data_IF_769668584886
#
_entry.id   IF_769668584886
#
_cell.length_a   1.000
_cell.length_b   1.000
_cell.length_c   1.000
_cell.angle_alpha   90.00
_cell.angle_beta   90.00
_cell.angle_gamma   90.00
#
_symmetry.space_group_name_H-M   'P 1'
#
loop_
_entity.id
_entity.type
_entity.pdbx_description
1 polymer ?
#
# COMPACT_ATOMS: atom_id res chain seq x y z
N UNK A 1 28.40 16.31 -1.97
CA UNK A 1 27.55 16.06 -2.40
C UNK A 1 26.34 17.44 -3.01
N UNK A 2 26.44 17.72 -4.13
CA UNK A 2 25.35 18.63 -4.98
C UNK A 2 24.04 18.48 -5.15
N UNK A 3 23.40 18.83 -3.82
CA UNK A 3 21.87 19.25 -3.94
C UNK A 3 21.52 19.48 -5.68
N UNK A 4 20.76 18.41 -6.13
CA UNK A 4 20.33 18.32 -7.54
C UNK A 4 18.42 19.28 -7.23
N UNK A 5 19.33 20.36 -7.65
CA UNK A 5 18.05 21.58 -7.54
C UNK A 5 16.61 20.89 -8.50
N UNK A 6 15.74 20.72 -7.68
CA UNK A 6 14.79 20.02 -8.22
C UNK A 6 13.66 20.87 -9.39
N UNK A 7 14.16 20.84 -10.63
CA UNK A 7 13.65 21.81 -11.33
C UNK A 7 11.76 21.63 -11.73
N UNK A 8 11.07 22.86 -11.23
CA UNK A 8 9.81 22.56 -11.06
C UNK A 8 9.60 23.20 -12.65
N UNK A 9 8.18 22.64 -13.72
CA UNK A 9 8.06 23.40 -14.51
C UNK A 9 6.16 23.21 -14.64
N UNK A 10 6.06 24.78 -14.93
CA UNK A 10 4.69 25.06 -14.91
C UNK A 10 4.17 24.49 -16.09
N UNK A 11 2.80 24.27 -16.42
CA UNK A 11 1.93 24.05 -17.53
C UNK A 11 0.74 24.35 -17.53
N UNK A 12 -0.05 25.13 -18.06
CA UNK A 12 -1.41 25.41 -18.37
C UNK A 12 -2.44 24.15 -18.76
N UNK A 13 -3.52 24.38 -18.36
CA UNK A 13 -4.75 23.12 -18.85
C UNK A 13 -6.08 23.96 -19.15
N UNK A 14 -6.60 23.99 -20.18
CA UNK A 14 -7.81 24.46 -20.23
C UNK A 14 -9.11 23.49 -19.59
N UNK A 15 -9.80 24.25 -18.99
CA UNK A 15 -10.80 22.60 -18.47
C UNK A 15 -12.04 23.65 -19.14
N UNK A 16 -13.03 22.87 -19.53
CA UNK A 16 -14.69 23.27 -19.92
C UNK A 16 -15.55 23.73 -18.60
N UNK A 17 -16.64 24.15 -18.86
CA UNK A 17 -17.09 24.82 -17.46
C UNK A 17 -17.56 23.47 -16.09
N UNK A 18 -17.98 22.46 -16.85
CA UNK A 18 -18.01 21.59 -15.85
C UNK A 18 -16.97 20.67 -14.87
N UNK A 19 -16.05 20.52 -15.93
CA UNK A 19 -14.36 20.76 -15.19
C UNK A 19 -14.20 21.22 -14.12
N UNK A 20 -14.31 22.94 -14.36
CA UNK A 20 -14.37 23.74 -13.76
C UNK A 20 -14.78 23.85 -12.30
N UNK A 21 -16.33 23.58 -12.31
CA UNK A 21 -17.36 23.65 -11.41
C UNK A 21 -16.09 22.19 -10.60
N UNK A 22 -16.46 21.34 -10.83
CA UNK A 22 -15.83 20.26 -10.17
C UNK A 22 -14.34 20.13 -9.63
N UNK A 23 -13.81 20.63 -10.20
CA UNK A 23 -12.57 21.53 -9.52
C UNK A 23 -12.36 22.40 -8.02
N UNK A 24 -13.97 23.23 -8.45
CA UNK A 24 -14.07 24.61 -7.32
C UNK A 24 -14.23 23.61 -6.60
N UNK A 25 -15.12 22.68 -6.47
CA UNK A 25 -16.14 21.46 -5.15
C UNK A 25 -15.43 20.81 -5.01
N UNK A 26 -14.00 20.20 -5.52
CA UNK A 26 -12.93 19.62 -4.97
C UNK A 26 -12.29 20.34 -3.80
N UNK A 27 -11.86 21.59 -4.71
CA UNK A 27 -10.91 23.03 -3.64
C UNK A 27 -12.04 23.31 -2.43
N UNK A 28 -12.74 23.24 -2.68
CA UNK A 28 -13.63 23.51 -0.90
C UNK A 28 -13.97 22.42 -0.02
N UNK A 29 -13.78 21.06 -0.95
CA UNK A 29 -14.21 20.16 -0.28
C UNK A 29 -13.10 19.41 0.87
N UNK A 30 -11.79 19.58 0.06
CA UNK A 30 -10.07 19.41 0.46
C UNK A 30 -9.80 20.47 1.23
N UNK A 31 -10.39 21.52 1.35
CA UNK A 31 -9.23 22.94 1.64
C UNK A 31 -7.88 23.23 0.97
N UNK A 32 -7.54 22.33 -0.23
CA UNK A 32 -6.71 22.54 -1.31
C UNK A 32 -7.19 23.74 -2.01
N UNK A 33 -5.65 24.48 -2.49
CA UNK A 33 -5.95 25.23 -3.78
C UNK A 33 -6.03 24.55 -4.69
N UNK A 34 -6.57 25.12 -5.98
CA UNK A 34 -6.80 24.46 -7.38
C UNK A 34 -5.90 23.88 -7.85
N UNK A 35 -4.41 24.26 -8.08
CA UNK A 35 -3.22 23.77 -8.21
C UNK A 35 -2.68 22.59 -7.41
N UNK A 36 -3.12 22.54 -6.41
CA UNK A 36 -2.91 21.66 -5.39
C UNK A 36 -4.08 20.20 -5.99
N UNK A 37 -5.14 20.52 -6.05
CA UNK A 37 -6.26 19.48 -6.65
C UNK A 37 -5.67 18.84 -8.08
N UNK A 38 -5.38 19.85 -9.21
CA UNK A 38 -4.91 19.40 -10.25
C UNK A 38 -3.72 18.57 -10.16
N UNK A 39 -2.68 18.79 -8.87
CA UNK A 39 -1.52 18.33 -9.08
C UNK A 39 -1.49 16.67 -8.40
N UNK A 40 -2.47 16.95 -7.23
CA UNK A 40 -3.10 15.68 -6.89
C UNK A 40 -3.64 14.58 -8.17
N UNK A 41 -4.96 15.21 -8.37
CA UNK A 41 -5.36 14.62 -9.68
C UNK A 41 -4.03 13.77 -10.42
N UNK A 42 -3.42 14.71 -10.53
CA UNK A 42 -2.33 13.77 -11.77
C UNK A 42 -1.60 12.77 -11.47
N UNK A 43 -1.09 13.25 -10.13
CA UNK A 43 -0.34 12.32 -9.47
C UNK A 43 -1.06 10.43 -9.05
N UNK A 44 -2.31 10.84 -8.64
CA UNK A 44 -3.44 9.68 -8.41
C UNK A 44 -3.40 9.09 -9.61
N UNK A 45 -4.02 9.79 -10.93
CA UNK A 45 -4.15 9.16 -12.32
C UNK A 45 -2.27 8.57 -12.98
N UNK A 46 -1.69 9.00 -12.67
CA UNK A 46 0.33 8.25 -13.26
C UNK A 46 -0.37 7.21 -12.31
N UNK A 47 -0.24 6.93 -11.14
CA UNK A 47 -0.47 5.88 -9.93
C UNK A 47 -1.51 4.89 -11.01
N UNK A 48 -2.79 4.90 -10.79
CA UNK A 48 -3.94 4.03 -11.35
C UNK A 48 -3.27 3.95 -12.42
N UNK A 49 -3.02 4.68 -13.21
CA UNK A 49 -2.37 4.18 -14.59
C UNK A 49 -1.80 3.18 -15.54
N UNK A 50 -0.58 3.31 -14.36
CA UNK A 50 0.79 2.59 -14.13
C UNK A 50 0.22 1.59 -13.53
N UNK A 51 -0.33 0.98 -12.63
CA UNK A 51 -1.31 -0.01 -12.00
C UNK A 51 -1.97 -0.88 -12.83
N UNK A 52 -3.05 0.11 -13.52
CA UNK A 52 -4.16 -0.88 -14.82
C UNK A 52 -3.30 -1.01 -16.00
N UNK A 53 -2.03 -1.06 -16.14
CA UNK A 53 -1.35 -1.14 -17.47
C UNK A 53 -0.72 -1.97 -17.11
N UNK A 54 -0.07 -2.16 -16.06
CA UNK A 54 0.87 -3.75 -15.77
C UNK A 54 0.21 -4.65 -14.65
N UNK A 55 -1.28 -4.26 -14.85
CA UNK A 55 -2.32 -5.67 -14.24
C UNK A 55 -3.49 -5.44 -14.70
N UNK A 56 -3.95 -6.53 -14.87
CA UNK A 56 -5.82 -6.71 -15.34
C UNK A 56 -6.10 -6.27 -13.72
N UNK A 57 -6.09 -4.92 -13.19
CA UNK A 57 -6.84 -4.30 -12.03
C UNK A 57 -8.45 -4.07 -12.16
N UNK A 58 -9.15 -4.68 -11.19
CA UNK A 58 -10.69 -4.45 -10.93
C UNK A 58 -10.62 -3.69 -9.71
N UNK A 59 -11.58 -2.52 -9.88
CA UNK A 59 -11.93 -1.66 -8.92
C UNK A 59 -13.01 -1.79 -8.22
N UNK A 60 -13.49 -2.15 -6.98
CA UNK A 60 -14.40 -2.64 -6.36
C UNK A 60 -14.43 -1.78 -4.87
N UNK A 61 -15.18 -1.56 -4.51
CA UNK A 61 -16.00 -0.65 -3.19
C UNK A 61 -15.37 -1.56 -2.10
N UNK A 62 -14.97 -0.57 -1.23
CA UNK A 62 -14.63 -0.96 0.29
C UNK A 62 -15.58 -2.05 1.11
N UNK A 63 -16.96 -1.69 0.70
CA UNK A 63 -18.35 -2.58 1.33
C UNK A 63 -18.69 -3.56 0.59
N UNK A 64 -18.07 -3.90 -0.63
CA UNK A 64 -18.30 -5.25 -1.93
C UNK A 64 -17.07 -5.89 -1.10
N UNK A 65 -15.71 -5.71 -1.09
CA UNK A 65 -14.63 -6.47 -0.67
C UNK A 65 -15.06 -7.02 0.68
N UNK A 66 -15.38 -5.78 1.65
CA UNK A 66 -15.88 -6.15 3.14
C UNK A 66 -16.74 -7.12 3.03
N UNK A 67 -17.68 -7.44 1.79
CA UNK A 67 -18.58 -8.79 2.19
C UNK A 67 -18.39 -9.83 1.26
N UNK A 68 -17.24 -9.30 0.48
CA UNK A 68 -16.60 -10.75 -0.15
C UNK A 68 -15.36 -11.57 0.90
N UNK A 69 -15.02 -10.75 1.64
CA UNK A 69 -14.43 -11.22 2.53
C UNK A 69 -14.58 -11.86 4.05
N UNK A 70 -16.42 -11.61 4.10
CA UNK A 70 -16.82 -12.37 5.34
C UNK A 70 -17.44 -13.60 4.63
N UNK A 71 -17.66 -13.99 3.72
CA UNK A 71 -18.65 -15.18 3.27
C UNK A 71 -17.31 -16.32 2.94
N UNK A 72 -16.09 -15.80 2.26
CA UNK A 72 -15.06 -16.54 2.53
C UNK A 72 -14.20 -17.67 3.69
N UNK A 73 -13.90 -18.53 3.45
CA UNK A 73 -13.55 -19.70 4.74
C UNK A 73 -12.23 -18.89 5.28
N UNK A 74 -11.58 -19.41 6.26
CA UNK A 74 -10.14 -18.75 7.18
C UNK A 74 -9.48 -19.70 5.76
N UNK A 75 -9.51 -20.77 5.29
CA UNK A 75 -8.73 -22.03 4.31
C UNK A 75 -7.78 -21.04 3.22
N UNK A 76 -9.21 -20.55 2.55
CA UNK A 76 -9.44 -19.70 1.28
C UNK A 76 -8.84 -18.03 1.33
N UNK A 77 -8.74 -17.58 2.65
CA UNK A 77 -7.95 -16.67 3.11
C UNK A 77 -6.85 -16.70 3.14
N UNK A 78 -6.28 -17.85 3.83
CA UNK A 78 -4.95 -18.26 3.71
C UNK A 78 -4.36 -18.36 2.24
N UNK A 79 -5.32 -18.84 1.86
CA UNK A 79 -4.81 -19.58 0.12
C UNK A 79 -4.61 -18.19 -1.08
N UNK A 80 -5.62 -17.48 -0.97
CA UNK A 80 -5.74 -16.03 -1.49
C UNK A 80 -4.29 -15.19 -1.35
N UNK A 81 -4.42 -15.01 0.05
CA UNK A 81 -2.62 -14.17 0.76
C UNK A 81 -1.86 -14.97 0.25
N UNK A 82 -1.36 -15.90 0.23
CA UNK A 82 -0.28 -16.90 -0.19
C UNK A 82 -0.06 -16.66 -1.63
N UNK A 83 -1.09 -16.75 -2.58
CA UNK A 83 -0.88 -16.51 -3.65
C UNK A 83 -0.47 -14.96 -4.41
N UNK A 84 -1.18 -14.48 -3.50
CA UNK A 84 -1.05 -12.94 -3.84
C UNK A 84 0.34 -12.28 -3.37
N UNK A 85 1.35 -13.13 -2.37
CA UNK A 85 2.37 -12.82 -1.79
C UNK A 85 3.55 -13.49 -2.55
N UNK A 86 3.46 -14.74 -3.15
CA UNK A 86 4.04 -15.25 -3.80
C UNK A 86 4.16 -14.45 -5.38
N UNK A 87 2.85 -14.27 -5.84
CA UNK A 87 2.94 -13.02 -7.03
C UNK A 87 3.78 -11.72 -7.14
N UNK A 88 3.80 -11.32 -5.51
CA UNK A 88 4.01 -9.85 -5.43
C UNK A 88 5.62 -10.37 -5.64
N UNK A 89 6.24 -11.41 -4.28
CA UNK A 89 7.87 -11.92 -4.55
C UNK A 89 8.45 -11.81 -5.81
N UNK A 90 7.93 -12.98 -6.75
CA UNK A 90 8.44 -12.81 -8.40
C UNK A 90 8.39 -11.99 -8.74
N UNK A 91 7.58 -11.26 -8.67
CA UNK A 91 7.23 -9.79 -9.71
C UNK A 91 8.91 -9.20 -9.59
N UNK A 92 8.70 -9.07 -8.06
CA UNK A 92 10.46 -7.71 -7.32
C UNK A 92 11.32 -8.31 -7.84
N UNK A 93 11.49 -10.22 -7.55
CA UNK A 93 13.01 -10.91 -8.05
C UNK A 93 12.66 -10.50 -9.73
N UNK A 94 11.82 -10.47 -10.46
CA UNK A 94 11.89 -10.08 -11.75
C UNK A 94 12.29 -8.75 -12.43
N UNK A 95 11.71 -8.26 -11.52
CA UNK A 95 12.05 -6.46 -11.38
C UNK A 95 13.41 -6.01 -10.95
N UNK A 96 13.80 -6.79 -10.59
CA UNK A 96 15.50 -6.52 -9.45
C UNK A 96 16.19 -7.53 -9.92
N UNK A 97 16.13 -8.58 -10.48
CA UNK A 97 17.18 -9.66 -11.23
C UNK A 97 17.97 -8.97 -12.06
N UNK A 98 17.79 -7.64 -12.44
CA UNK A 98 18.79 -6.66 -13.27
C UNK A 98 19.74 -6.10 -12.39
N UNK A 99 19.30 -5.86 -11.04
CA UNK A 99 20.09 -4.71 -10.41
C UNK A 99 20.70 -5.01 -9.22
N UNK A 100 21.59 -4.65 -9.15
CA UNK A 100 22.80 -5.05 -7.62
C UNK A 100 22.27 -4.72 -6.55
N UNK A 101 21.93 -3.67 -6.00
CA UNK A 101 21.00 -2.98 -5.26
C UNK A 101 20.10 -3.96 -4.31
N UNK A 102 19.29 -4.83 -4.74
CA UNK A 102 18.20 -5.52 -4.19
C UNK A 102 17.02 -4.42 -3.97
N UNK A 103 16.29 -4.85 -3.01
CA UNK A 103 15.19 -4.12 -2.26
C UNK A 103 15.33 -3.42 -0.93
N UNK A 104 15.79 -2.60 -0.02
CA UNK A 104 15.46 -2.20 1.01
C UNK A 104 14.68 -2.34 1.58
N UNK A 105 14.50 -3.18 2.67
CA UNK A 105 13.58 -3.22 3.43
C UNK A 105 12.64 -2.15 3.78
N UNK A 106 13.46 -1.11 4.41
CA UNK A 106 12.77 0.55 4.59
C UNK A 106 12.29 1.07 3.48
N UNK A 107 12.78 0.85 2.50
CA UNK A 107 12.44 1.67 0.97
C UNK A 107 10.98 0.93 0.74
N UNK A 108 10.94 -0.59 0.90
CA UNK A 108 9.98 -1.03 0.80
C UNK A 108 8.62 -0.86 1.92
N UNK A 109 8.82 -0.85 3.24
CA UNK A 109 7.97 -0.91 3.95
C UNK A 109 7.35 0.38 4.09
N UNK A 110 8.39 1.78 3.85
CA UNK A 110 7.53 3.34 3.76
C UNK A 110 6.31 3.09 1.94
N UNK A 111 7.07 2.88 1.37
CA UNK A 111 5.74 2.65 -0.02
C UNK A 111 4.93 1.66 0.11
N UNK A 112 5.02 0.53 0.64
CA UNK A 112 4.30 -0.46 0.96
C UNK A 112 3.01 0.14 1.92
N UNK A 113 3.24 0.30 3.02
CA UNK A 113 2.60 0.98 4.03
C UNK A 113 1.86 2.38 3.70
N UNK A 114 2.38 3.28 3.16
CA UNK A 114 2.45 4.87 2.56
C UNK A 114 0.93 4.57 1.43
N UNK A 115 1.21 3.28 0.57
CA UNK A 115 0.26 2.84 -0.43
C UNK A 115 -1.45 1.92 -0.24
N UNK A 116 -0.80 1.60 1.27
CA UNK A 116 -2.22 1.09 1.94
C UNK A 116 -2.77 2.02 3.14
N UNK A 117 -2.06 2.93 3.29
CA UNK A 117 -2.52 3.70 4.34
C UNK A 117 -3.90 4.21 3.25
N UNK A 118 -4.17 6.01 4.06
CA UNK A 118 -5.63 6.79 3.56
C UNK A 118 -4.79 7.84 2.34
N UNK A 119 -3.26 7.77 2.27
CA UNK A 119 -2.57 8.66 1.48
C UNK A 119 -2.79 8.19 0.42
N UNK A 120 -2.95 6.48 0.26
CA UNK A 120 -2.80 5.71 -1.02
C UNK A 120 -3.92 4.90 -0.96
N UNK A 121 -4.33 3.80 -1.49
CA UNK A 121 -5.33 2.75 -1.64
C UNK A 121 -6.53 3.03 -0.16
N UNK A 122 -6.26 3.77 0.53
CA UNK A 122 -7.23 4.09 1.48
C UNK A 122 -7.63 2.31 2.64
N UNK A 123 -6.95 1.25 2.57
CA UNK A 123 -7.30 -0.15 2.75
C UNK A 123 -7.21 0.21 4.54
N UNK A 124 -6.30 0.47 5.29
CA UNK A 124 -5.96 1.13 6.24
C UNK A 124 -6.51 2.86 6.28
N UNK A 125 -6.99 2.87 8.09
CA UNK A 125 -7.21 4.36 8.02
C UNK A 125 -6.12 4.87 8.62
N UNK A 126 -5.24 4.06 9.82
CA UNK A 126 -3.61 4.39 9.79
C UNK A 126 -2.84 3.15 9.74
N UNK A 127 -1.59 3.00 8.95
CA UNK A 127 -0.93 2.23 9.17
C UNK A 127 0.71 2.64 9.36
N UNK A 128 1.26 2.05 10.54
CA UNK A 128 2.90 2.52 10.87
C UNK A 128 3.83 0.96 10.94
N UNK A 129 4.37 1.88 11.03
CA UNK A 129 5.87 0.71 11.63
C UNK A 129 6.66 0.92 12.56
N UNK A 130 7.61 0.08 12.78
CA UNK A 130 8.38 0.72 14.13
C UNK A 130 9.78 -0.77 14.28
N UNK A 131 10.79 0.06 13.98
CA UNK A 131 11.84 -0.78 14.38
C UNK A 131 12.01 -0.65 16.28
N UNK A 132 11.98 -1.52 17.04
CA UNK A 132 12.14 -1.63 17.92
C UNK A 132 13.96 -2.41 18.84
N UNK A 133 14.49 -2.27 19.24
CA UNK A 133 15.70 -2.62 19.97
C UNK A 133 16.18 -4.83 19.50
N UNK A 134 17.67 -5.37 19.02
CA UNK A 134 17.50 -6.44 18.14
C UNK A 134 17.22 -6.27 17.11
N UNK A 135 16.82 -5.11 16.36
CA UNK A 135 16.02 -5.07 14.53
C UNK A 135 14.58 -5.82 14.69
N UNK A 136 14.18 -5.89 15.78
CA UNK A 136 13.11 -6.27 15.31
C UNK A 136 11.76 -5.32 15.10
N UNK A 137 10.87 -5.74 14.11
CA UNK A 137 9.89 -5.06 13.52
C UNK A 137 8.49 -4.90 13.71
N UNK A 138 7.78 -3.94 14.73
CA UNK A 138 6.18 -4.46 14.75
C UNK A 138 5.91 -3.34 13.36
N UNK A 139 4.76 -3.95 12.71
CA UNK A 139 4.00 -3.64 11.98
C UNK A 139 2.31 -3.61 12.68
N UNK A 140 1.77 -2.07 12.47
CA UNK A 140 0.69 -2.01 13.36
C UNK A 140 -0.19 -1.04 12.27
N UNK A 141 -1.72 -1.73 12.19
CA UNK A 141 -2.73 -1.29 11.37
C UNK A 141 -4.03 -1.04 11.84
N UNK A 142 -4.63 0.00 11.69
CA UNK A 142 -6.11 0.19 11.92
C UNK A 142 -7.31 0.13 10.59
N UNK A 143 -7.94 -0.16 10.69
CA UNK A 143 -9.24 -0.25 9.69
C UNK A 143 -10.65 -0.64 9.71
N UNK A 144 -11.24 -0.25 8.74
CA UNK A 144 -12.77 -0.37 8.84
C UNK A 144 -13.22 -1.54 7.60
N UNK A 145 -12.61 -2.78 8.03
CA UNK A 145 -12.88 -3.93 7.41
C UNK A 145 -13.95 -4.71 7.64
N UNK A 146 -12.72 -5.93 8.15
CA UNK A 146 -13.32 -6.79 9.02
C UNK A 146 -11.92 -7.59 9.19
N UNK A 147 -12.39 -8.74 10.48
CA UNK A 147 -10.98 -9.82 10.88
C UNK A 147 -10.87 -10.53 9.82
N UNK A 148 -11.55 -10.69 8.69
CA UNK A 148 -11.06 -11.63 7.68
C UNK A 148 -10.25 -10.77 7.08
N UNK A 149 -9.59 -9.23 6.24
CA UNK A 149 -9.10 -8.66 6.50
C UNK A 149 -7.55 -8.56 7.05
N UNK A 150 -7.60 -8.64 8.38
CA UNK A 150 -6.78 -8.68 9.16
C UNK A 150 -5.66 -10.45 8.93
N UNK A 151 -6.72 -11.22 8.75
CA UNK A 151 -6.13 -12.20 8.59
C UNK A 151 -5.18 -12.38 7.23
N UNK A 152 -5.74 -11.77 5.77
CA UNK A 152 -5.61 -11.39 4.81
C UNK A 152 -4.41 -10.89 4.48
N UNK A 153 -4.26 -9.55 5.31
CA UNK A 153 -2.62 -9.16 5.36
C UNK A 153 -1.98 -9.66 6.00
N UNK A 154 -2.13 -10.20 7.04
CA UNK A 154 -0.65 -11.30 7.79
C UNK A 154 -0.23 -12.37 7.03
N UNK A 155 -1.09 -12.79 6.12
CA UNK A 155 -0.99 -14.23 5.55
C UNK A 155 0.25 -13.63 4.02
N UNK A 156 -0.93 -12.60 3.17
CA UNK A 156 0.21 -11.57 2.95
C UNK A 156 1.79 -11.44 2.98
N UNK A 157 1.44 -10.64 4.06
CA UNK A 157 3.25 -9.71 5.02
C UNK A 157 4.07 -10.50 4.97
N UNK A 158 3.36 -12.06 5.92
CA UNK A 158 4.66 -12.92 6.13
C UNK A 158 5.11 -13.52 5.85
N UNK A 159 4.99 -13.91 4.43
CA UNK A 159 5.68 -14.65 3.37
C UNK A 159 6.99 -13.53 2.85
N UNK A 160 6.47 -12.30 2.53
CA UNK A 160 6.99 -11.50 1.91
C UNK A 160 8.25 -10.51 3.07
N UNK A 161 8.11 -10.88 3.99
CA UNK A 161 8.76 -10.44 5.23
C UNK A 161 10.02 -11.45 5.00
N UNK A 162 9.45 -12.79 4.94
CA UNK A 162 10.32 -13.82 5.37
C UNK A 162 11.37 -14.12 4.34
N UNK A 163 10.64 -14.23 3.04
CA UNK A 163 11.62 -14.46 1.86
C UNK A 163 12.34 -13.69 1.37
N UNK A 164 11.82 -11.94 1.22
CA UNK A 164 12.49 -11.13 0.51
C UNK A 164 13.97 -10.12 1.30
N UNK A 165 13.51 -10.24 2.93
CA UNK A 165 14.21 -9.75 3.93
C UNK A 165 14.90 -10.49 5.18
N UNK A 166 14.15 -11.90 5.08
CA UNK A 166 14.78 -12.75 6.39
C UNK A 166 14.48 -12.38 7.27
N UNK A 167 13.09 -11.94 8.21
CA UNK A 167 12.08 -11.75 8.89
C UNK A 167 11.62 -12.99 8.91
N UNK A 168 11.35 -13.57 10.41
CA UNK A 168 10.21 -14.23 10.60
C UNK A 168 9.08 -13.91 11.19
N UNK A 169 7.97 -13.90 11.68
CA UNK A 169 7.05 -13.40 12.36
C UNK A 169 7.06 -14.09 13.37
N UNK A 170 6.82 -13.64 14.69
CA UNK A 170 7.20 -14.07 16.08
C UNK A 170 6.08 -14.35 16.88
N UNK A 171 5.12 -13.11 16.47
CA UNK A 171 3.58 -12.79 17.16
C UNK A 171 2.72 -12.09 16.51
N UNK A 172 1.55 -11.80 16.21
CA UNK A 172 0.26 -11.71 15.94
C UNK A 172 -1.05 -10.95 16.74
N UNK A 173 -1.32 -10.20 16.93
CA UNK A 173 -2.54 -9.61 17.55
C UNK A 173 -3.21 -9.60 16.31
N UNK A 174 -4.85 -9.93 15.88
CA UNK A 174 -5.72 -9.76 15.12
C UNK A 174 -6.99 -9.59 15.70
N UNK A 175 -7.90 -8.39 15.39
CA UNK A 175 -9.11 -8.05 15.77
C UNK A 175 -9.68 -7.66 14.76
N UNK A 176 -11.43 -7.44 15.01
CA UNK A 176 -12.29 -6.82 13.79
C UNK A 176 -11.80 -5.76 12.94
N UNK A 177 -10.31 -4.76 13.32
CA UNK A 177 -10.21 -3.29 13.02
C UNK A 177 -9.01 -3.54 13.28
N UNK A 178 -8.27 -4.12 13.80
CA UNK A 178 -7.09 -4.03 13.91
C UNK A 178 -5.95 -4.98 13.41
N UNK A 179 -4.36 -4.70 13.27
CA UNK A 179 -3.70 -5.94 13.33
C UNK A 179 -2.52 -5.65 13.84
N UNK A 180 -1.35 -6.22 14.54
CA UNK A 180 -0.23 -6.29 14.85
C UNK A 180 0.75 -7.19 14.35
N UNK A 181 2.12 -7.15 13.98
CA UNK A 181 2.26 -7.73 13.62
C UNK A 181 3.79 -7.56 13.73
N UNK A 182 4.47 -8.81 14.84
CA UNK A 182 6.12 -8.57 14.99
C UNK A 182 6.57 -9.74 14.33
N UNK A 183 8.06 -9.06 14.04
CA UNK A 183 8.73 -9.50 13.23
C UNK A 183 10.25 -9.61 13.67
N UNK A 184 11.43 -10.27 13.67
CA UNK A 184 12.98 -10.54 14.26
C UNK A 184 13.34 -11.28 12.86
N UNK A 185 15.07 -10.98 12.59
CA UNK A 185 15.79 -10.71 11.55
C UNK A 185 15.76 -13.21 12.02
N UNK A 186 16.02 -13.16 11.02
CA UNK A 186 15.99 -15.02 10.74
C UNK A 186 17.75 -14.57 10.91
N UNK A 187 18.16 -15.61 12.16
CA UNK A 187 19.71 -15.82 12.08
C UNK A 187 20.11 -16.81 11.72
N UNK A 188 21.19 -16.70 10.56
CA UNK A 188 21.71 -17.45 9.89
C UNK A 188 22.72 -18.60 10.57
#
# INVERSE_FOLDING_TARGET
>A
MKEESKKSHAFGVRLNNKQYENLLDFSHEFHLKKSQVLKKAFDEWIALKKSFMDENIILISKALFQEILAIISDDEIIRIGQMMANNFISRLHFKFMNNEGGIKMLDFLDRALINLGPEGHAWFNDISFKFLDNREIVIFGSHSINKNFSKYIKTVLHPIMKELFKYKLIDSHISNNTIELKFIPIQD
#
